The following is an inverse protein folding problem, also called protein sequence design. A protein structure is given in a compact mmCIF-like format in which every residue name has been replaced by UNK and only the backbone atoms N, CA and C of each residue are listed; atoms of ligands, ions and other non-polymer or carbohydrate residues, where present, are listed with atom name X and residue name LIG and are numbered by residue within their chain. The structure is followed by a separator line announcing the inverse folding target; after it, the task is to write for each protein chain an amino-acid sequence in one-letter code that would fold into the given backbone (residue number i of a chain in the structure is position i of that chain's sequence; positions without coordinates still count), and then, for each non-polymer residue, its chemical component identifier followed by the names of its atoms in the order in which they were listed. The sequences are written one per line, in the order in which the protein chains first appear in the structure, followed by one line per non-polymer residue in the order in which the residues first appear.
data_IF_161062038242
#
_entry.id   IF_161062038242
#
_cell.length_a   1.000
_cell.length_b   1.000
_cell.length_c   1.000
_cell.angle_alpha   90.00
_cell.angle_beta   90.00
_cell.angle_gamma   90.00
#
_symmetry.space_group_name_H-M   'P 1'
#
loop_
_entity.id
_entity.type
_entity.pdbx_description
1 polymer ?
#
# COMPACT_ATOMS: atom_id res chain seq x y z
N UNK A 1 -6.91 -6.06 20.93
CA UNK A 1 -6.87 -7.20 20.18
C UNK A 1 -7.40 -7.97 19.20
N UNK A 2 -6.90 -7.39 17.62
CA UNK A 2 -7.91 -8.08 16.63
C UNK A 2 -6.80 -9.36 15.98
N UNK A 3 -8.06 -10.53 16.09
CA UNK A 3 -7.06 -11.64 15.61
C UNK A 3 -7.52 -11.89 13.85
N UNK A 4 -7.39 -11.75 12.88
CA UNK A 4 -7.50 -11.13 11.50
C UNK A 4 -7.15 -12.48 11.19
N UNK A 5 -7.70 -12.69 9.47
CA UNK A 5 -8.39 -14.21 9.09
C UNK A 5 -8.54 -15.07 9.48
N UNK A 6 -9.67 -15.08 10.45
CA UNK A 6 -10.16 -16.02 10.97
C UNK A 6 -11.54 -16.96 10.19
N UNK A 7 -11.16 -16.67 8.78
CA UNK A 7 -12.14 -17.08 7.43
C UNK A 7 -11.10 -18.19 7.37
N UNK A 8 -9.43 -18.54 7.47
CA UNK A 8 -9.19 -19.68 7.24
C UNK A 8 -8.68 -20.51 8.40
N UNK A 9 -9.61 -20.67 9.24
CA UNK A 9 -9.75 -21.77 10.73
C UNK A 9 -10.78 -22.16 10.60
N UNK A 10 -11.47 -23.11 10.03
CA UNK A 10 -12.42 -24.24 10.17
C UNK A 10 -12.89 -24.42 11.83
N UNK A 11 -11.98 -24.63 12.21
CA UNK A 11 -11.89 -25.21 13.51
C UNK A 11 -12.43 -23.97 14.96
N UNK A 12 -12.98 -24.05 15.01
CA UNK A 12 -13.63 -22.70 16.40
C UNK A 12 -12.59 -23.04 17.65
N UNK A 13 -12.80 -24.66 17.83
CA UNK A 13 -11.88 -25.02 19.17
C UNK A 13 -10.04 -24.15 18.94
N UNK A 14 -9.63 -24.24 17.53
CA UNK A 14 -8.41 -23.72 17.59
C UNK A 14 -8.51 -22.51 17.36
N UNK A 15 -9.64 -21.56 17.26
CA UNK A 15 -9.33 -20.11 17.09
C UNK A 15 -9.78 -20.03 18.70
N UNK A 16 -10.79 -20.33 19.61
CA UNK A 16 -10.71 -20.18 21.12
C UNK A 16 -9.73 -20.49 21.78
N UNK A 17 -8.76 -21.45 21.39
CA UNK A 17 -7.60 -21.39 21.78
C UNK A 17 -6.70 -20.44 21.89
N UNK A 18 -6.49 -20.18 20.65
CA UNK A 18 -5.87 -18.51 20.15
C UNK A 18 -5.93 -17.86 20.89
N UNK A 19 -7.32 -17.50 20.86
CA UNK A 19 -7.75 -16.38 22.32
C UNK A 19 -7.28 -16.50 23.35
N UNK A 20 -7.61 -17.40 24.07
CA UNK A 20 -7.03 -17.76 25.23
C UNK A 20 -5.52 -17.82 25.50
N UNK A 21 -4.77 -18.03 24.69
CA UNK A 21 -3.11 -18.29 24.51
C UNK A 21 -2.73 -16.41 24.62
N UNK A 22 -2.96 -15.86 23.58
CA UNK A 22 -2.59 -14.35 23.56
C UNK A 22 -3.71 -13.61 24.51
N UNK A 23 -4.68 -13.75 25.29
CA UNK A 23 -5.29 -13.35 26.33
C UNK A 23 -4.39 -13.22 27.65
N UNK A 24 -3.47 -14.45 27.36
CA UNK A 24 -2.29 -15.10 28.86
C UNK A 24 -1.46 -13.80 29.08
N UNK A 25 -0.50 -13.49 27.65
CA UNK A 25 0.05 -12.13 27.26
C UNK A 25 0.15 -11.11 27.59
N UNK A 26 -1.35 -10.59 27.30
CA UNK A 26 -1.56 -8.98 28.14
C UNK A 26 -3.09 -9.08 28.04
N UNK A 27 -3.85 -8.18 28.97
CA UNK A 27 -4.78 -7.79 29.67
C UNK A 27 -5.24 -7.05 28.81
N UNK A 28 -5.48 -7.06 27.56
CA UNK A 28 -6.37 -6.59 26.37
C UNK A 28 -7.78 -6.09 26.98
N UNK A 29 -7.97 -5.18 26.19
CA UNK A 29 -9.29 -4.45 27.07
C UNK A 29 -10.34 -5.24 26.00
N UNK A 30 -10.22 -5.38 24.64
CA UNK A 30 -11.15 -5.59 23.71
C UNK A 30 -10.63 -6.93 22.80
N UNK A 31 -10.71 -8.30 23.17
CA UNK A 31 -10.55 -9.14 22.13
C UNK A 31 -11.72 -9.23 21.12
N UNK A 32 -11.05 -9.04 19.78
CA UNK A 32 -12.24 -9.17 18.72
C UNK A 32 -11.55 -10.11 17.24
N UNK A 33 -12.34 -11.27 17.50
CA UNK A 33 -11.60 -12.34 15.76
C UNK A 33 -12.43 -11.60 15.20
N UNK A 34 -11.90 -11.25 13.94
CA UNK A 34 -11.95 -10.50 12.14
C UNK A 34 -11.43 -11.20 11.23
N UNK A 35 -12.42 -11.18 10.23
CA UNK A 35 -12.17 -11.51 9.23
C UNK A 35 -11.90 -10.24 8.13
N UNK A 36 -10.74 -9.31 7.95
CA UNK A 36 -10.62 -8.21 7.13
C UNK A 36 -11.20 -8.28 5.69
N UNK A 37 -10.94 -9.65 5.08
CA UNK A 37 -11.03 -10.13 4.04
C UNK A 37 -12.78 -9.92 3.50
N UNK A 38 -13.70 -10.79 4.33
CA UNK A 38 -15.02 -10.67 4.15
C UNK A 38 -16.00 -9.78 5.04
N UNK A 39 -15.33 -9.36 5.84
CA UNK A 39 -15.93 -8.11 6.60
C UNK A 39 -16.50 -8.57 8.21
N UNK A 40 -16.22 -10.13 8.42
CA UNK A 40 -16.24 -10.93 9.56
C UNK A 40 -16.08 -9.78 10.92
N UNK A 41 -16.84 -9.11 11.75
CA UNK A 41 -16.82 -8.53 13.00
C UNK A 41 -16.20 -7.42 12.73
N UNK A 42 -16.05 -6.88 11.63
CA UNK A 42 -15.40 -5.15 11.39
C UNK A 42 -16.26 -4.41 11.81
N UNK A 43 -17.46 -4.29 12.28
CA UNK A 43 -18.63 -3.46 13.17
C UNK A 43 -17.99 -3.41 14.47
N UNK A 44 -17.60 -4.79 14.82
CA UNK A 44 -17.56 -5.05 16.43
C UNK A 44 -16.05 -4.77 16.85
N UNK A 45 -14.97 -4.41 15.70
CA UNK A 45 -13.85 -3.74 16.39
C UNK A 45 -14.11 -2.29 16.11
N UNK A 46 -14.59 -1.42 15.12
CA UNK A 46 -15.16 -0.37 15.39
C UNK A 46 -15.71 0.14 16.59
N UNK A 47 -16.50 -0.74 17.45
CA UNK A 47 -17.37 -0.59 18.43
C UNK A 47 -16.38 -0.28 19.79
N UNK A 48 -15.21 -1.48 19.40
CA UNK A 48 -14.07 -1.55 20.33
C UNK A 48 -13.52 -0.34 20.70
N UNK A 49 -13.11 0.32 19.14
CA UNK A 49 -12.29 1.21 19.15
C UNK A 49 -13.08 2.40 19.78
N UNK A 50 -14.52 3.02 19.52
CA UNK A 50 -14.97 3.78 19.65
C UNK A 50 -14.98 4.22 21.35
N UNK A 51 -15.54 2.94 22.16
CA UNK A 51 -15.65 2.74 23.05
C UNK A 51 -14.21 2.79 24.10
N UNK A 52 -12.99 3.13 23.47
CA UNK A 52 -11.96 3.10 24.42
C UNK A 52 -11.25 4.09 23.44
N UNK A 53 -11.95 4.83 23.31
CA UNK A 53 -11.10 6.68 22.55
C UNK A 53 -11.73 7.74 23.48
N UNK A 54 -10.48 8.39 24.03
CA UNK A 54 -11.21 9.62 24.60
C UNK A 54 -11.76 10.27 23.87
N UNK A 55 -12.83 11.16 24.69
CA UNK A 55 -13.51 12.02 24.17
C UNK A 55 -12.43 13.36 23.37
N UNK A 56 -12.46 14.01 22.22
CA UNK A 56 -11.77 14.87 22.20
C UNK A 56 -12.57 16.06 20.80
N UNK A 57 -11.98 16.58 20.59
CA UNK A 57 -12.90 17.61 18.77
C UNK A 57 -11.82 16.52 18.01
N UNK A 58 -12.88 16.88 16.46
CA UNK A 58 -12.37 16.41 15.27
C UNK A 58 -11.31 17.36 15.13
N UNK A 59 -10.25 16.82 14.72
CA UNK A 59 -8.95 17.68 14.09
C UNK A 59 -8.91 17.72 13.12
N UNK A 60 -9.65 17.11 12.14
CA UNK A 60 -9.84 16.87 10.79
C UNK A 60 -11.02 16.93 10.54
N UNK A 61 -11.68 17.39 8.88
CA UNK A 61 -13.03 17.73 8.53
C UNK A 61 -13.65 16.28 8.46
N UNK A 62 -14.74 16.19 8.03
CA UNK A 62 -15.25 14.87 8.31
C UNK A 62 -15.08 14.30 6.58
N UNK A 63 -14.89 15.25 5.47
CA UNK A 63 -14.65 14.67 4.23
C UNK A 63 -13.16 14.60 3.81
N UNK A 64 -12.67 14.84 4.56
CA UNK A 64 -10.78 14.26 4.98
C UNK A 64 -10.61 13.28 5.14
N UNK A 65 -10.42 11.82 3.88
CA UNK A 65 -9.91 10.64 3.58
C UNK A 65 -8.75 10.38 4.32
N UNK A 66 -7.49 11.27 3.80
CA UNK A 66 -6.26 11.10 4.06
C UNK A 66 -5.79 12.64 3.88
N UNK A 67 -4.61 12.39 4.79
CA UNK A 67 -3.78 13.82 4.32
C UNK A 67 -2.61 13.33 3.24
N UNK A 68 -2.64 12.35 3.01
CA UNK A 68 -1.63 11.34 1.75
C UNK A 68 -1.60 12.66 0.56
N UNK A 69 -0.79 13.32 -0.27
CA UNK A 69 -0.66 14.11 -1.83
C UNK A 69 -0.98 12.60 -2.75
N UNK A 70 -2.16 13.43 -3.81
CA UNK A 70 -2.13 12.46 -4.97
C UNK A 70 -0.50 11.65 -5.71
N UNK A 71 0.13 12.74 -5.53
CA UNK A 71 1.48 12.31 -5.69
C UNK A 71 1.78 11.05 -5.22
N UNK A 72 1.55 11.31 -3.85
CA UNK A 72 2.30 9.58 -2.96
C UNK A 72 1.24 9.03 -3.19
N UNK A 73 -0.11 8.56 -3.10
CA UNK A 73 -1.11 7.62 -3.50
C UNK A 73 -0.32 6.94 -5.11
N UNK A 74 -0.09 8.29 -5.86
CA UNK A 74 -0.11 7.27 -7.20
C UNK A 74 2.00 6.22 -7.43
N UNK A 75 2.52 7.23 -6.41
CA UNK A 75 3.61 6.21 -6.32
C UNK A 75 3.35 4.75 -5.52
N UNK A 76 2.38 4.86 -4.87
CA UNK A 76 2.06 3.58 -3.95
C UNK A 76 1.04 2.83 -4.28
N UNK A 77 -0.04 3.22 -5.80
CA UNK A 77 -0.07 2.47 -6.83
C UNK A 77 0.39 1.62 -7.87
N UNK A 78 1.66 2.29 -7.76
CA UNK A 78 2.65 1.61 -8.91
C UNK A 78 3.54 0.69 -8.33
N UNK A 79 3.78 1.00 -7.08
CA UNK A 79 4.14 -0.07 -5.84
C UNK A 79 3.47 -1.33 -5.83
N UNK A 80 2.08 -1.18 -5.85
CA UNK A 80 1.83 -1.98 -5.13
C UNK A 80 1.49 -2.89 -6.62
N UNK A 81 1.06 -2.91 -8.03
CA UNK A 81 1.50 -3.00 -8.96
C UNK A 81 2.91 -4.06 -9.59
N UNK A 82 3.86 -3.19 -8.59
CA UNK A 82 5.32 -4.12 -8.80
C UNK A 82 5.01 -5.27 -7.95
N UNK A 83 4.46 -5.24 -6.89
CA UNK A 83 4.22 -5.55 -5.62
C UNK A 83 3.73 -7.11 -6.09
N UNK A 84 2.49 -7.17 -6.97
CA UNK A 84 1.35 -8.10 -7.46
C UNK A 84 2.02 -8.92 -8.59
N UNK A 85 3.45 -8.39 -9.41
CA UNK A 85 3.67 -8.85 -10.61
C UNK A 85 5.38 -9.06 -10.59
N UNK A 86 5.91 -8.85 -9.57
CA UNK A 86 7.94 -9.56 -9.50
C UNK A 86 7.60 -10.38 -8.35
N UNK A 87 6.75 -10.53 -7.46
CA UNK A 87 7.05 -11.65 -6.55
C UNK A 87 8.18 -11.80 -5.48
N UNK A 88 8.19 -12.86 -5.31
CA UNK A 88 9.94 -13.41 -4.18
C UNK A 88 10.07 -11.86 -3.39
N UNK A 89 11.65 -11.21 -3.59
CA UNK A 89 12.08 -10.19 -2.58
C UNK A 89 12.13 -9.03 -3.35
N UNK A 90 11.90 -8.79 -4.63
CA UNK A 90 11.59 -7.52 -5.33
C UNK A 90 11.25 -6.80 -4.98
N UNK A 91 9.50 -7.02 -4.38
CA UNK A 91 8.38 -5.96 -3.82
C UNK A 91 8.90 -4.76 -2.73
N UNK A 92 10.16 -5.78 -1.68
CA UNK A 92 10.15 -4.92 -0.60
C UNK A 92 12.29 -4.66 -0.52
N UNK A 93 12.35 -4.41 -1.41
CA UNK A 93 13.45 -3.93 -2.38
C UNK A 93 13.70 -3.24 -3.21
N UNK A 94 12.61 -2.57 -3.20
CA UNK A 94 11.55 -1.60 -4.39
C UNK A 94 11.50 -0.33 -3.72
N UNK A 95 11.45 1.12 -4.48
CA UNK A 95 11.20 2.10 -4.36
C UNK A 95 10.64 2.83 -5.85
N UNK A 96 9.15 3.86 -5.39
CA UNK A 96 8.70 4.41 -6.10
C UNK A 96 8.77 5.70 -6.17
N UNK A 97 9.26 6.70 -6.84
CA UNK A 97 9.01 8.17 -7.05
C UNK A 97 8.33 8.72 -7.80
N UNK A 98 7.57 9.93 -7.79
CA UNK A 98 7.40 10.72 -8.56
C UNK A 98 7.99 11.72 -8.93
N UNK A 99 8.67 11.81 -10.01
CA UNK A 99 9.24 12.97 -10.50
C UNK A 99 8.56 14.86 -11.10
N UNK A 100 7.74 14.20 -11.79
CA UNK A 100 6.96 14.80 -12.31
C UNK A 100 5.12 14.24 -12.20
N UNK A 101 4.74 15.47 -11.93
CA UNK A 101 3.10 15.49 -11.45
C UNK A 101 2.62 16.35 -11.90
N UNK A 102 2.19 16.28 -13.72
CA UNK A 102 1.84 17.59 -14.29
C UNK A 102 0.18 17.99 -14.86
N UNK A 103 -0.88 18.43 -14.13
CA UNK A 103 -2.32 18.42 -14.62
C UNK A 103 -2.26 19.02 -16.13
N UNK A 104 -2.94 19.18 -16.65
CA UNK A 104 -3.71 20.20 -18.13
C UNK A 104 -4.70 21.25 -17.20
N UNK A 105 -4.20 22.01 -17.89
CA UNK A 105 -5.03 23.54 -17.14
C UNK A 105 -6.64 23.03 -17.10
N UNK A 106 -6.83 22.41 -17.85
CA UNK A 106 -8.63 21.90 -17.33
C UNK A 106 -8.71 20.62 -16.52
N UNK A 107 -7.57 20.55 -16.04
CA UNK A 107 -7.47 19.08 -15.20
C UNK A 107 -8.27 17.80 -15.94
N UNK A 108 -8.25 17.80 -17.25
CA UNK A 108 -8.77 16.50 -17.93
C UNK A 108 -7.86 15.25 -18.40
N UNK A 109 -6.56 16.13 -18.52
CA UNK A 109 -5.55 15.10 -18.28
C UNK A 109 -4.26 15.48 -17.41
N UNK A 110 -3.67 14.51 -17.13
CA UNK A 110 -2.79 13.98 -16.36
C UNK A 110 -1.28 13.79 -16.87
N UNK A 111 0.06 14.37 -16.76
CA UNK A 111 1.12 13.24 -17.47
C UNK A 111 2.34 13.12 -16.10
N UNK A 112 2.31 12.23 -15.72
CA UNK A 112 3.13 11.74 -14.60
C UNK A 112 4.56 10.66 -15.15
N UNK A 113 5.76 11.26 -14.82
CA UNK A 113 6.90 10.40 -14.87
C UNK A 113 7.39 10.26 -13.12
N UNK A 114 7.35 8.88 -13.19
CA UNK A 114 8.25 7.83 -11.82
C UNK A 114 8.63 7.12 -12.18
N UNK A 115 9.96 7.10 -11.62
CA UNK A 115 11.15 6.10 -10.90
C UNK A 115 10.67 4.48 -10.49
N UNK A 116 11.07 3.79 -10.74
CA UNK A 116 10.80 2.71 -9.98
C UNK A 116 12.51 1.96 -9.53
N UNK A 117 12.88 2.39 -8.12
CA UNK A 117 14.31 2.45 -7.72
C UNK A 117 14.39 0.78 -7.51
N UNK A 118 15.49 0.23 -7.67
CA UNK A 118 16.28 -1.03 -7.42
C UNK A 118 17.14 -1.16 -6.50
N UNK A 119 17.63 -2.71 -6.26
CA UNK A 119 19.20 -2.33 -5.40
C UNK A 119 19.77 -3.34 -6.33
N UNK A 120 19.36 -4.02 -7.33
CA UNK A 120 20.29 -4.48 -7.95
C UNK A 120 19.89 -5.17 -9.71
N UNK A 121 21.02 -5.26 -10.34
CA UNK A 121 20.73 -5.45 -12.26
C UNK A 121 19.64 -6.74 -12.14
N UNK A 122 19.48 -7.84 -11.35
CA UNK A 122 18.90 -9.07 -11.72
C UNK A 122 17.59 -8.58 -11.42
N UNK A 123 16.99 -7.57 -10.69
CA UNK A 123 15.87 -7.48 -10.23
C UNK A 123 15.36 -6.24 -11.39
N UNK A 124 16.38 -5.38 -12.28
CA UNK A 124 15.80 -4.79 -13.33
C UNK A 124 15.38 -5.55 -14.14
N UNK A 125 16.14 -6.24 -14.36
CA UNK A 125 15.91 -7.61 -15.43
C UNK A 125 14.36 -8.17 -15.57
N UNK A 126 13.75 -8.51 -14.06
CA UNK A 126 12.73 -9.24 -13.64
C UNK A 126 11.44 -7.59 -13.84
N UNK A 127 12.02 -6.72 -13.43
CA UNK A 127 10.52 -5.56 -13.37
C UNK A 127 10.45 -5.43 -14.67
N UNK A 128 11.61 -5.34 -15.94
CA UNK A 128 11.36 -5.33 -17.23
C UNK A 128 11.08 -6.14 -17.92
N UNK A 129 11.33 -7.35 -17.93
CA UNK A 129 10.36 -8.42 -18.36
C UNK A 129 11.35 -8.45 -19.82
N UNK A 130 11.13 -9.98 -19.82
CA UNK A 130 11.03 -10.26 -21.79
C UNK A 130 10.42 -8.74 -22.59
N UNK A 131 10.99 -8.19 -23.33
CA UNK A 131 10.23 -7.09 -24.61
C UNK A 131 9.93 -6.34 -23.55
N UNK A 132 10.05 -5.62 -22.41
CA UNK A 132 9.31 -4.97 -21.81
C UNK A 132 8.49 -5.13 -21.17
N UNK A 133 7.66 -6.51 -21.08
CA UNK A 133 6.17 -7.16 -20.78
C UNK A 133 6.02 -7.06 -19.19
N UNK A 134 6.52 -6.97 -18.95
CA UNK A 134 6.42 -7.14 -17.20
C UNK A 134 6.03 -5.02 -17.08
N UNK A 135 7.10 -4.62 -17.27
CA UNK A 135 6.88 -3.32 -16.60
C UNK A 135 5.53 -2.47 -17.36
N UNK A 136 5.77 -2.81 -18.81
CA UNK A 136 3.99 -3.09 -19.65
C UNK A 136 2.98 -2.89 -18.97
N UNK A 137 2.89 -3.92 -18.15
CA UNK A 137 2.03 -4.47 -17.60
C UNK A 137 1.20 -3.68 -16.08
N UNK A 138 3.08 -3.25 -15.60
CA UNK A 138 2.72 -2.35 -14.25
C UNK A 138 2.07 -1.07 -14.38
N UNK A 139 2.77 -0.48 -15.73
CA UNK A 139 2.13 0.88 -15.98
C UNK A 139 0.56 0.88 -16.77
N UNK A 140 0.16 -0.07 -17.07
CA UNK A 140 -1.16 -0.03 -17.47
C UNK A 140 -2.01 -0.35 -16.61
N UNK A 141 -1.46 -0.74 -15.64
CA UNK A 141 -2.46 -1.64 -14.17
C UNK A 141 -2.21 0.04 -13.49
N UNK A 142 -1.52 0.26 -13.09
CA UNK A 142 -1.28 1.30 -12.35
C UNK A 142 -1.64 2.60 -12.78
N UNK A 143 -1.57 2.81 -14.06
CA UNK A 143 -2.31 3.97 -14.58
C UNK A 143 -3.92 4.12 -14.76
N UNK A 144 -4.37 2.69 -15.11
CA UNK A 144 -6.30 2.64 -14.47
C UNK A 144 -6.36 3.15 -13.39
N UNK A 145 -5.58 2.65 -12.27
CA UNK A 145 -5.55 2.81 -10.97
C UNK A 145 -5.76 4.44 -10.75
N UNK A 146 -4.83 4.85 -11.19
CA UNK A 146 -4.50 6.96 -11.26
C UNK A 146 -6.00 7.69 -11.94
N UNK A 147 -6.43 6.88 -12.94
CA UNK A 147 -7.17 7.49 -14.36
C UNK A 147 -8.80 7.33 -13.26
N UNK A 148 -9.09 6.06 -12.36
CA UNK A 148 -10.10 6.16 -11.42
C UNK A 148 -9.93 6.63 -10.13
N UNK A 149 -8.89 6.80 -9.00
CA UNK A 149 -8.59 8.00 -8.38
C UNK A 149 -9.27 9.60 -8.57
N UNK A 150 -8.49 9.66 -9.98
CA UNK A 150 -7.77 11.21 -10.44
C UNK A 150 -9.57 11.98 -11.19
N UNK A 151 -10.00 11.10 -12.01
CA UNK A 151 -11.30 11.19 -12.98
C UNK A 151 -10.61 11.72 -14.07
N UNK A 152 -8.90 11.80 -14.48
CA UNK A 152 -8.43 12.50 -15.30
C UNK A 152 -7.57 11.06 -16.56
N UNK A 153 -7.71 11.57 -17.45
CA UNK A 153 -6.92 10.56 -18.70
C UNK A 153 -5.69 10.56 -18.29
N UNK A 154 -4.86 9.85 -18.04
CA UNK A 154 -3.51 9.26 -17.46
C UNK A 154 -2.78 8.92 -18.53
N UNK A 155 -1.22 9.91 -18.74
CA UNK A 155 0.01 9.36 -19.63
C UNK A 155 0.88 9.18 -18.75
N UNK A 156 1.28 8.27 -18.04
CA UNK A 156 2.07 7.39 -17.21
C UNK A 156 3.61 6.42 -17.57
N UNK A 157 4.48 7.34 -18.06
CA UNK A 157 6.18 7.09 -17.94
C UNK A 157 6.97 6.49 -16.98
N UNK A 158 7.27 5.09 -17.19
CA UNK A 158 7.83 4.57 -15.65
C UNK A 158 9.46 4.65 -16.59
N UNK A 159 10.30 4.67 -15.28
CA UNK A 159 11.61 4.59 -15.32
C UNK A 159 12.35 3.21 -14.46
N UNK A 160 12.95 2.51 -14.66
CA UNK A 160 13.46 1.95 -13.88
C UNK A 160 15.15 1.89 -13.70
N UNK A 161 15.48 2.16 -12.55
CA UNK A 161 16.90 2.81 -11.94
C UNK A 161 17.31 1.69 -11.29
N UNK A 162 18.74 1.36 -11.04
CA UNK A 162 19.66 0.15 -9.84
C UNK A 162 20.44 1.46 -9.10
N UNK A 163 19.42 1.66 -7.74
CA UNK A 163 20.31 2.50 -6.49
C UNK A 163 20.79 1.45 -5.69
N UNK A 164 21.90 1.19 -6.16
CA UNK A 164 22.87 0.48 -4.46
C UNK A 164 23.16 0.86 -3.49
N UNK A 165 22.49 -0.77 -2.26
CA UNK A 165 22.07 0.04 -0.85
C UNK A 165 21.49 1.24 -0.51
N UNK A 166 20.49 1.22 -0.75
CA UNK A 166 19.68 2.71 -1.01
C UNK A 166 18.81 2.55 0.63
N UNK A 167 18.78 1.44 0.88
CA UNK A 167 17.78 0.95 2.40
C UNK A 167 18.71 1.09 3.52
N UNK A 168 20.14 1.14 2.91
CA UNK A 168 21.19 1.41 4.32
C UNK A 168 21.78 2.91 4.06
N UNK A 169 21.00 3.92 3.12
CA UNK A 169 21.21 5.05 2.85
C UNK A 169 20.51 6.19 3.59
N UNK A 170 20.42 6.69 4.32
CA UNK A 170 19.32 7.71 5.51
C UNK A 170 18.85 8.75 4.39
N UNK A 171 19.56 9.48 3.33
CA UNK A 171 19.08 10.42 2.40
C UNK A 171 18.67 9.65 1.65
N UNK A 172 18.73 8.34 0.98
CA UNK A 172 17.68 7.98 0.16
C UNK A 172 16.52 7.46 0.82
N UNK A 173 16.77 6.83 1.95
CA UNK A 173 15.25 6.39 2.66
C UNK A 173 14.46 7.95 2.61
N UNK A 174 14.73 8.74 3.19
CA UNK A 174 13.88 10.22 3.45
C UNK A 174 13.62 10.86 2.02
N UNK A 175 14.26 10.10 0.79
CA UNK A 175 14.06 11.08 -0.11
C UNK A 175 12.89 10.25 -1.01
N UNK A 176 13.05 9.05 -0.58
CA UNK A 176 12.01 7.74 -0.90
C UNK A 176 10.37 7.91 -0.66
N UNK A 177 10.67 8.85 0.79
CA UNK A 177 9.36 8.92 1.96
C UNK A 177 8.62 7.47 2.76
N UNK A 178 9.80 7.25 3.05
CA UNK A 178 9.89 6.21 4.31
C UNK A 178 10.79 6.92 5.37
#
# INVERSE_FOLDING_TARGET
LALNKIDLIPDKQVLLETIALWSRYHPFEAVVPISALDGTQVEEIVSAIVKALPAGPAYYPEDTLTDATERFIASELIREKLFRLTGEEIPYASAVTVEAYKPSANGKRLSIEATIHLERDSQKGIVIGKGGAVLKRIGTEARQDIERMTGAKVYLKLFVRVEKNWRKDSKAIERFGY
#
